data_IF_939388656737
#
_entry.id   IF_939388656737
#
_cell.length_a   1.000
_cell.length_b   1.000
_cell.length_c   1.000
_cell.angle_alpha   90.00
_cell.angle_beta   90.00
_cell.angle_gamma   90.00
#
_symmetry.space_group_name_H-M   'P 1'
#
loop_
_entity.id
_entity.type
_entity.pdbx_description
1 polymer ?
#
# COMPACT_ATOMS: atom_id res chain seq x y z
N UNK A 1 9.35 15.90 -21.19
CA UNK A 1 9.14 14.26 -21.61
C UNK A 1 8.69 13.95 -20.05
N UNK A 2 7.92 13.81 -19.22
CA UNK A 2 7.64 12.80 -18.26
C UNK A 2 7.37 11.68 -18.44
N UNK A 3 8.16 11.56 -17.27
CA UNK A 3 8.36 9.36 -17.27
C UNK A 3 7.00 8.99 -17.21
N UNK A 4 6.57 8.02 -17.66
CA UNK A 4 5.19 7.21 -17.29
C UNK A 4 5.52 6.51 -16.20
N UNK A 5 4.13 5.96 -15.60
CA UNK A 5 3.88 4.89 -14.37
C UNK A 5 4.67 3.95 -15.07
N UNK A 6 5.57 3.31 -14.61
CA UNK A 6 5.87 2.10 -14.55
C UNK A 6 5.43 1.38 -13.58
N UNK A 7 5.20 -0.03 -13.96
CA UNK A 7 4.08 -0.87 -13.71
C UNK A 7 4.75 -1.30 -12.91
N UNK A 8 5.49 -2.41 -13.91
CA UNK A 8 6.62 -3.09 -12.58
C UNK A 8 8.00 -3.29 -13.74
N UNK A 9 9.16 -3.76 -13.08
CA UNK A 9 10.23 -3.83 -13.25
C UNK A 9 11.13 -5.21 -12.83
N UNK A 10 11.55 -6.09 -13.70
CA UNK A 10 12.57 -7.01 -13.21
C UNK A 10 13.59 -6.60 -13.41
N UNK A 11 14.88 -7.72 -13.74
CA UNK A 11 16.18 -7.96 -13.85
C UNK A 11 16.04 -7.31 -15.43
N UNK A 12 15.44 -7.58 -16.22
CA UNK A 12 15.48 -7.93 -18.09
C UNK A 12 14.55 -7.19 -18.37
N UNK A 13 13.34 -6.96 -18.04
CA UNK A 13 12.14 -6.37 -18.37
C UNK A 13 11.06 -5.36 -17.49
N UNK A 14 10.53 -4.44 -18.71
CA UNK A 14 9.72 -3.48 -18.03
C UNK A 14 8.07 -3.91 -18.49
N UNK A 15 7.45 -3.38 -17.32
CA UNK A 15 5.87 -3.39 -17.94
C UNK A 15 5.53 -2.03 -17.39
N UNK A 16 5.09 -1.73 -18.14
CA UNK A 16 4.34 0.37 -18.38
C UNK A 16 2.96 0.14 -19.08
N UNK A 17 2.20 1.43 -18.67
CA UNK A 17 0.88 1.48 -19.69
C UNK A 17 1.38 1.37 -20.79
N UNK A 18 0.08 0.80 -22.03
CA UNK A 18 -0.36 1.00 -23.26
C UNK A 18 0.38 2.21 -24.08
N UNK A 19 0.99 2.31 -25.13
CA UNK A 19 1.65 3.75 -25.76
C UNK A 19 0.86 3.33 -27.16
N UNK A 20 0.60 3.86 -28.05
CA UNK A 20 0.05 4.60 -28.92
C UNK A 20 1.43 3.83 -29.96
N UNK A 21 2.79 3.62 -29.66
CA UNK A 21 4.20 3.74 -30.57
C UNK A 21 4.08 1.80 -29.77
N UNK A 22 3.23 1.27 -29.53
CA UNK A 22 3.33 -0.35 -28.82
C UNK A 22 2.44 -1.01 -29.63
N UNK A 23 1.44 -0.19 -30.35
CA UNK A 23 0.14 -0.85 -30.95
C UNK A 23 0.23 -1.71 -32.29
N UNK A 24 1.01 -1.25 -33.33
CA UNK A 24 1.86 -2.74 -34.14
C UNK A 24 2.79 -3.73 -33.57
N UNK A 25 3.38 -3.36 -32.81
CA UNK A 25 3.82 -5.03 -32.36
C UNK A 25 3.14 -5.55 -30.99
N UNK A 26 1.65 -4.77 -30.63
CA UNK A 26 1.14 -6.10 -29.92
C UNK A 26 0.25 -6.33 -31.19
N UNK A 27 -0.46 -5.49 -32.53
CA UNK A 27 -1.39 -6.76 -33.86
C UNK A 27 -0.58 -7.58 -33.96
N UNK A 28 0.74 -7.12 -34.39
CA UNK A 28 1.59 -8.27 -34.40
C UNK A 28 1.51 -9.31 -34.24
N UNK A 29 1.81 -9.53 -32.85
CA UNK A 29 1.65 -9.98 -31.23
C UNK A 29 0.50 -11.43 -31.25
N UNK A 30 -0.38 -10.54 -31.24
CA UNK A 30 -2.05 -11.25 -31.44
C UNK A 30 -2.35 -11.68 -32.65
N UNK A 31 -2.07 -11.14 -33.97
CA UNK A 31 -1.97 -11.68 -34.87
C UNK A 31 -1.27 -13.06 -35.81
N UNK A 32 0.02 -13.56 -34.65
CA UNK A 32 1.01 -14.52 -34.82
C UNK A 32 0.13 -16.20 -34.61
N UNK A 33 -0.21 -17.09 -35.55
CA UNK A 33 -0.71 -18.04 -35.30
C UNK A 33 -0.16 -18.98 -34.52
N UNK A 34 1.18 -18.89 -34.51
CA UNK A 34 2.10 -19.73 -33.32
C UNK A 34 1.88 -19.15 -32.13
N UNK A 35 1.94 -17.74 -31.64
CA UNK A 35 1.45 -17.39 -30.13
C UNK A 35 0.21 -17.37 -29.55
N UNK A 36 -0.52 -17.81 -30.91
CA UNK A 36 -2.36 -17.32 -30.55
C UNK A 36 -2.46 -19.20 -30.07
N UNK A 37 -2.04 -19.76 -30.71
CA UNK A 37 -2.41 -21.30 -31.26
C UNK A 37 -2.98 -21.97 -29.64
N UNK A 38 -2.52 -21.37 -28.62
CA UNK A 38 -3.92 -21.82 -26.98
C UNK A 38 -4.87 -20.98 -26.79
N UNK A 39 -4.65 -19.83 -27.40
CA UNK A 39 -5.68 -18.67 -27.27
C UNK A 39 -6.86 -17.94 -28.02
N UNK A 40 -7.20 -19.57 -28.82
CA UNK A 40 -8.54 -19.30 -30.00
C UNK A 40 -7.90 -18.69 -30.93
N UNK A 41 -6.56 -18.64 -31.53
CA UNK A 41 -6.25 -18.30 -32.47
C UNK A 41 -5.89 -16.40 -33.21
N UNK A 42 -5.39 -16.34 -34.52
CA UNK A 42 -5.03 -15.22 -34.48
C UNK A 42 -6.01 -13.90 -34.46
N UNK A 43 -6.18 -12.87 -33.61
CA UNK A 43 -6.67 -11.82 -33.86
C UNK A 43 -7.55 -10.92 -34.95
N UNK A 44 -8.25 -10.46 -35.35
CA UNK A 44 -8.88 -10.02 -36.32
C UNK A 44 -8.04 -8.38 -35.85
N UNK A 45 -7.57 -7.64 -36.61
CA UNK A 45 -6.81 -6.55 -37.11
C UNK A 45 -8.36 -5.60 -36.81
N UNK A 46 -8.85 -5.40 -37.49
CA UNK A 46 -9.88 -4.47 -37.85
C UNK A 46 -11.02 -4.19 -36.14
N UNK A 47 -10.58 -5.54 -35.51
CA UNK A 47 -11.17 -5.18 -34.20
C UNK A 47 -10.50 -4.83 -33.06
N UNK A 48 -9.05 -5.53 -33.33
CA UNK A 48 -7.82 -5.40 -32.54
C UNK A 48 -7.44 -4.09 -31.70
N UNK A 49 -7.03 -3.73 -33.40
CA UNK A 49 -6.39 -2.31 -33.71
C UNK A 49 -7.55 -0.95 -32.53
N UNK A 50 -8.50 -0.60 -33.14
CA UNK A 50 -8.97 0.54 -32.49
C UNK A 50 -8.90 0.42 -30.92
N UNK A 51 -9.62 -1.01 -30.38
CA UNK A 51 -9.46 -1.42 -28.91
C UNK A 51 -8.04 -0.55 -27.90
N UNK A 52 -6.66 -1.45 -28.67
CA UNK A 52 -5.36 -1.19 -28.39
C UNK A 52 -5.21 -0.06 -28.35
N UNK A 53 -5.53 1.02 -29.29
CA UNK A 53 -5.81 2.56 -30.13
C UNK A 53 -6.06 3.56 -28.42
N UNK A 54 -7.71 2.99 -28.22
CA UNK A 54 -8.26 3.66 -27.23
C UNK A 54 -7.54 3.32 -25.63
N UNK A 55 -7.65 1.83 -25.35
CA UNK A 55 -6.74 2.11 -24.28
C UNK A 55 -5.32 2.85 -24.25
N UNK A 56 -4.75 3.07 -25.32
CA UNK A 56 -3.19 4.19 -25.12
C UNK A 56 -3.54 5.28 -25.10
N UNK A 57 -4.79 5.57 -25.07
CA UNK A 57 -5.23 6.77 -24.67
C UNK A 57 -6.12 7.16 -23.50
N UNK A 58 -6.56 6.37 -22.99
CA UNK A 58 -7.17 5.82 -21.63
C UNK A 58 -6.35 6.36 -20.43
N UNK A 59 -6.11 7.26 -20.00
CA UNK A 59 -5.69 7.42 -18.37
C UNK A 59 -5.94 7.33 -16.68
N UNK A 60 -7.57 6.63 -17.36
CA UNK A 60 -7.46 5.67 -16.21
C UNK A 60 -7.56 4.23 -16.13
N UNK A 61 -6.93 4.06 -17.24
CA UNK A 61 -6.66 2.13 -17.61
C UNK A 61 -6.34 1.32 -16.55
N UNK A 62 -7.34 0.20 -15.61
CA UNK A 62 -7.67 -0.31 -14.48
C UNK A 62 -6.31 -1.14 -13.88
N UNK A 63 -7.04 -1.72 -12.80
CA UNK A 63 -5.70 -2.13 -11.99
C UNK A 63 -5.49 -3.69 -12.45
N UNK A 64 -6.27 -4.04 -13.10
CA UNK A 64 -6.48 -4.92 -13.90
C UNK A 64 -6.60 -4.85 -15.34
N UNK A 65 -5.27 -5.47 -16.21
CA UNK A 65 -5.25 -4.99 -17.34
C UNK A 65 -3.82 -5.88 -18.02
N UNK A 66 -3.45 -5.78 -19.24
CA UNK A 66 -2.92 -6.49 -19.92
C UNK A 66 -1.36 -5.48 -20.35
N UNK A 67 -0.15 -4.90 -19.81
CA UNK A 67 0.67 -4.27 -20.16
C UNK A 67 1.97 -4.95 -21.23
N UNK A 68 2.21 -3.70 -22.28
CA UNK A 68 3.27 -4.41 -23.05
C UNK A 68 4.61 -4.48 -22.20
N UNK A 69 5.41 -5.41 -22.29
CA UNK A 69 6.25 -6.70 -21.83
C UNK A 69 7.63 -5.89 -22.84
N UNK A 70 8.65 -4.87 -22.42
CA UNK A 70 9.74 -4.33 -22.88
C UNK A 70 10.89 -4.84 -22.65
N UNK A 71 11.86 -5.59 -23.36
CA UNK A 71 12.76 -6.04 -23.02
C UNK A 71 14.11 -4.88 -23.05
N UNK A 72 14.46 -4.72 -22.00
CA UNK A 72 15.29 -3.33 -21.72
C UNK A 72 16.27 -3.23 -22.61
N UNK A 73 17.31 -4.33 -22.73
CA UNK A 73 18.74 -4.46 -23.86
C UNK A 73 18.34 -3.78 -25.16
N UNK A 74 16.85 -4.23 -25.82
CA UNK A 74 16.17 -3.64 -27.18
C UNK A 74 15.56 -2.62 -26.94
N UNK A 75 14.88 -2.76 -26.05
CA UNK A 75 13.62 -1.37 -26.20
C UNK A 75 12.85 -1.74 -26.83
N UNK A 76 12.35 -2.95 -27.30
CA UNK A 76 11.53 -3.72 -27.48
C UNK A 76 10.93 -4.04 -27.16
N UNK A 77 9.35 -4.17 -27.83
CA UNK A 77 7.82 -5.12 -27.45
C UNK A 77 8.20 -6.26 -27.74
N UNK A 78 7.84 -6.86 -26.57
CA UNK A 78 8.52 -8.62 -26.52
C UNK A 78 7.28 -9.31 -26.37
N UNK A 79 6.37 -8.50 -25.74
CA UNK A 79 4.97 -9.74 -25.30
C UNK A 79 4.25 -8.62 -24.52
N UNK A 80 3.04 -8.96 -23.59
CA UNK A 80 1.50 -8.46 -23.75
C UNK A 80 1.70 -9.70 -22.25
N UNK A 81 1.69 -8.74 -21.05
CA UNK A 81 1.15 -9.32 -19.60
C UNK A 81 0.29 -8.87 -18.70
N UNK A 82 -0.40 -9.37 -17.57
CA UNK A 82 -0.79 -8.65 -16.60
C UNK A 82 -1.65 -9.63 -15.72
N UNK A 83 -2.35 -8.77 -14.88
CA UNK A 83 -3.45 -9.95 -14.70
C UNK A 83 -5.14 -9.63 -15.04
N UNK A 84 -5.77 -10.21 -15.08
CA UNK A 84 -7.41 -10.10 -15.67
C UNK A 84 -8.29 -10.37 -14.99
N UNK A 85 -9.28 -9.80 -14.74
CA UNK A 85 -10.37 -11.01 -13.90
C UNK A 85 -11.19 -11.64 -15.19
N UNK A 86 -11.46 -12.80 -14.54
CA UNK A 86 -12.31 -13.99 -15.07
C UNK A 86 -13.45 -14.83 -13.92
N UNK A 87 -14.83 -14.84 -14.95
CA UNK A 87 -15.66 -15.50 -14.20
C UNK A 87 -15.28 -16.98 -14.62
N UNK A 88 -15.06 -18.06 -13.44
CA UNK A 88 -14.61 -19.57 -13.55
C UNK A 88 -15.83 -20.17 -12.95
N UNK A 89 -16.64 -20.73 -13.47
CA UNK A 89 -17.61 -21.46 -12.68
C UNK A 89 -18.31 -21.06 -11.63
N UNK A 90 -19.03 -19.51 -12.02
CA UNK A 90 -19.68 -18.91 -11.34
C UNK A 90 -19.01 -18.29 -9.85
N UNK A 91 -17.69 -18.17 -9.96
CA UNK A 91 -16.44 -17.15 -8.94
C UNK A 91 -15.57 -16.48 -10.40
N UNK A 92 -15.91 -15.35 -9.20
CA UNK A 92 -14.52 -14.33 -9.55
C UNK A 92 -13.44 -14.73 -9.19
N UNK A 93 -12.43 -15.13 -10.66
CA UNK A 93 -10.97 -15.00 -10.36
C UNK A 93 -9.82 -14.33 -10.96
N UNK A 94 -9.06 -13.67 -10.50
CA UNK A 94 -7.78 -13.52 -11.20
C UNK A 94 -7.17 -13.35 -11.77
N UNK A 95 -7.03 -13.48 -12.91
CA UNK A 95 -6.17 -14.62 -13.75
C UNK A 95 -4.27 -13.62 -13.98
N UNK A 96 -3.38 -14.54 -14.00
CA UNK A 96 -2.00 -14.32 -14.60
C UNK A 96 -2.33 -14.49 -16.07
N UNK A 97 -1.56 -13.70 -16.54
CA UNK A 97 -1.76 -13.98 -18.27
C UNK A 97 -0.10 -13.38 -18.77
N UNK A 98 0.10 -14.04 -19.95
CA UNK A 98 1.72 -13.80 -20.21
C UNK A 98 1.38 -14.09 -21.43
N UNK A 99 1.91 -13.44 -22.34
CA UNK A 99 2.03 -14.04 -24.31
C UNK A 99 3.41 -13.09 -24.97
N UNK A 100 3.98 -13.91 -25.41
CA UNK A 100 5.53 -13.68 -25.59
C UNK A 100 5.60 -13.85 -27.26
N UNK A 101 6.24 -13.07 -27.76
CA UNK A 101 6.52 -12.63 -29.27
C UNK A 101 7.69 -14.14 -29.57
N UNK A 102 7.30 -14.93 -30.81
CA UNK A 102 8.18 -15.91 -30.93
C UNK A 102 9.83 -15.59 -30.71
N UNK A 103 10.18 -14.70 -31.04
CA UNK A 103 11.65 -14.35 -30.31
C UNK A 103 12.02 -14.32 -29.38
N UNK A 104 11.02 -13.89 -28.49
CA UNK A 104 11.53 -13.91 -26.88
C UNK A 104 11.39 -15.46 -26.63
N UNK A 105 10.78 -16.63 -26.78
CA UNK A 105 10.72 -17.73 -26.51
C UNK A 105 12.17 -18.30 -25.96
N UNK A 106 11.78 -19.49 -24.90
CA UNK A 106 13.24 -20.10 -24.63
C UNK A 106 14.16 -19.02 -23.68
N UNK A 107 14.29 -18.06 -23.48
CA UNK A 107 14.80 -17.13 -22.37
C UNK A 107 14.55 -16.98 -21.08
N UNK A 108 13.87 -17.50 -21.04
CA UNK A 108 12.75 -17.67 -19.51
C UNK A 108 12.06 -16.29 -18.97
N UNK A 109 11.94 -15.42 -19.92
CA UNK A 109 10.74 -14.50 -19.82
C UNK A 109 9.47 -14.52 -18.97
N UNK A 110 8.89 -15.85 -19.89
CA UNK A 110 7.80 -15.80 -18.94
C UNK A 110 7.92 -16.25 -17.98
N UNK A 111 9.12 -16.96 -17.30
CA UNK A 111 9.18 -17.43 -15.81
C UNK A 111 8.84 -15.88 -14.90
N UNK A 112 9.92 -14.93 -15.75
CA UNK A 112 10.56 -13.59 -15.14
C UNK A 112 8.91 -13.13 -15.16
N UNK A 113 8.26 -12.87 -15.63
CA UNK A 113 7.11 -12.37 -15.71
C UNK A 113 5.99 -12.70 -14.60
N UNK A 114 5.73 -14.15 -14.85
CA UNK A 114 5.05 -14.49 -13.85
C UNK A 114 4.88 -14.57 -12.30
N UNK A 115 6.92 -14.74 -11.84
CA UNK A 115 7.19 -14.28 -11.16
C UNK A 115 6.88 -12.31 -10.09
N UNK A 116 7.01 -11.85 -11.11
CA UNK A 116 6.98 -10.78 -11.12
C UNK A 116 5.26 -10.21 -10.66
N UNK A 117 4.66 -10.59 -11.62
CA UNK A 117 2.63 -10.93 -11.13
C UNK A 117 2.68 -11.53 -10.15
N UNK A 118 2.79 -12.52 -9.71
CA UNK A 118 2.71 -13.01 -8.20
C UNK A 118 2.87 -12.13 -7.54
N UNK A 119 3.87 -11.67 -7.37
CA UNK A 119 4.81 -10.96 -6.27
C UNK A 119 4.12 -9.39 -6.30
N UNK A 120 3.56 -8.93 -7.19
CA UNK A 120 2.97 -7.81 -7.16
C UNK A 120 1.34 -8.09 -7.08
N UNK A 121 0.83 -9.18 -7.47
CA UNK A 121 -0.87 -9.04 -6.61
C UNK A 121 -0.67 -9.54 -5.56
N UNK A 122 -0.05 -10.41 -4.71
CA UNK A 122 0.00 -10.76 -3.09
C UNK A 122 0.73 -9.62 -2.69
N UNK A 123 1.68 -8.78 -2.89
CA UNK A 123 2.59 -7.57 -2.20
C UNK A 123 1.56 -6.40 -2.50
N UNK A 124 1.70 -5.33 -3.13
CA UNK A 124 0.78 -4.24 -3.40
C UNK A 124 -0.88 -4.36 -3.12
N UNK A 125 -0.92 -5.27 -4.24
CA UNK A 125 -2.72 -5.02 -4.21
C UNK A 125 -3.33 -6.11 -3.49
N UNK A 126 -2.44 -7.13 -2.33
CA UNK A 126 -2.95 -7.84 -1.20
C UNK A 126 -3.86 -8.81 -1.73
N UNK A 127 -3.66 -9.22 -3.08
CA UNK A 127 -4.69 -10.64 -3.32
C UNK A 127 -4.25 -11.88 -2.96
N UNK A 128 -4.93 -12.68 -2.33
CA UNK A 128 -5.02 -14.18 -1.53
C UNK A 128 -4.76 -15.30 -2.73
N UNK A 129 -5.53 -15.12 -3.37
CA UNK A 129 -5.26 -15.81 -4.64
C UNK A 129 -5.07 -15.52 -6.47
N UNK A 130 -4.04 -16.05 -7.20
CA UNK A 130 -4.27 -16.16 -8.58
C UNK A 130 -4.57 -17.67 -8.95
N UNK A 131 -5.11 -17.03 -10.51
CA UNK A 131 -5.06 -18.32 -11.32
C UNK A 131 -4.36 -18.17 -12.82
N UNK A 132 -4.32 -19.44 -13.58
CA UNK A 132 -4.15 -19.00 -15.29
C UNK A 132 -4.87 -20.23 -15.58
N UNK A 133 -5.36 -20.06 -16.91
CA UNK A 133 -5.91 -21.04 -17.91
C UNK A 133 -5.64 -21.39 -18.97
N UNK A 134 -5.25 -22.67 -18.37
CA UNK A 134 -4.03 -23.23 -19.56
C UNK A 134 -5.13 -24.47 -19.95
N UNK A 135 -4.59 -24.15 -21.85
CA UNK A 135 -4.73 -25.62 -22.58
C UNK A 135 -4.04 -26.93 -22.12
N UNK A 136 -4.60 -27.73 -22.44
CA UNK A 136 -4.16 -29.34 -22.03
C UNK A 136 -2.87 -29.32 -22.34
N UNK A 137 -2.48 -29.07 -23.66
CA UNK A 137 -1.14 -29.40 -24.68
C UNK A 137 -0.50 -28.39 -24.70
N UNK A 138 -0.87 -27.41 -24.05
CA UNK A 138 0.31 -25.92 -23.51
C UNK A 138 1.09 -26.25 -22.56
N UNK A 139 2.00 -27.10 -22.57
CA UNK A 139 2.79 -28.02 -21.90
C UNK A 139 3.89 -26.56 -21.42
N UNK A 140 4.50 -25.84 -22.14
CA UNK A 140 4.71 -24.68 -21.78
C UNK A 140 4.35 -23.73 -20.72
N UNK A 141 3.32 -23.43 -21.15
CA UNK A 141 2.60 -22.83 -19.60
C UNK A 141 2.60 -23.49 -18.07
N UNK A 142 2.42 -24.73 -18.80
CA UNK A 142 2.18 -25.38 -17.33
C UNK A 142 3.45 -25.75 -17.01
N UNK A 143 4.69 -25.79 -17.16
CA UNK A 143 5.81 -25.64 -16.59
C UNK A 143 6.15 -24.11 -15.75
N UNK A 144 5.29 -23.22 -16.52
CA UNK A 144 5.77 -21.95 -16.11
C UNK A 144 5.04 -21.54 -14.87
N UNK A 145 3.85 -22.14 -15.01
CA UNK A 145 2.96 -22.20 -13.77
C UNK A 145 4.03 -22.73 -12.82
N UNK A 146 4.02 -23.83 -12.75
CA UNK A 146 4.75 -24.91 -12.11
C UNK A 146 6.00 -24.23 -11.33
N UNK A 147 6.93 -23.55 -11.70
CA UNK A 147 7.90 -22.72 -11.35
C UNK A 147 7.45 -21.51 -10.72
N UNK A 148 6.42 -21.09 -10.59
CA UNK A 148 5.69 -19.64 -10.02
C UNK A 148 4.93 -20.19 -8.54
N UNK A 149 5.41 -21.92 -8.85
CA UNK A 149 4.41 -22.53 -7.15
C UNK A 149 2.78 -22.56 -7.75
N UNK A 150 2.43 -22.43 -8.93
CA UNK A 150 1.02 -22.52 -8.86
C UNK A 150 0.87 -24.60 -9.13
N UNK A 151 -0.55 -24.89 -8.41
CA UNK A 151 -0.75 -26.61 -9.12
C UNK A 151 -1.89 -26.57 -9.78
N UNK A 152 -2.33 -27.28 -10.41
CA UNK A 152 -3.58 -27.45 -11.16
C UNK A 152 -4.45 -28.46 -10.39
N UNK A 153 -5.49 -27.18 -10.08
CA UNK A 153 -7.09 -27.54 -9.08
C UNK A 153 -7.71 -28.47 -9.67
N UNK A 154 -7.93 -27.66 -11.15
CA UNK A 154 -9.27 -28.54 -12.34
C UNK A 154 -9.36 -28.33 -13.34
N UNK A 155 -9.79 -29.13 -14.37
CA UNK A 155 -10.23 -28.89 -15.49
C UNK A 155 -11.75 -28.59 -15.66
N UNK A 156 -12.10 -27.05 -16.62
CA UNK A 156 -13.12 -26.42 -16.53
C UNK A 156 -13.48 -25.73 -18.12
N UNK A 157 -14.16 -26.15 -18.36
CA UNK A 157 -15.19 -25.96 -19.86
C UNK A 157 -15.45 -24.57 -20.01
N UNK A 158 -14.68 -23.74 -20.73
CA UNK A 158 -14.99 -22.37 -21.15
C UNK A 158 -16.63 -22.37 -21.59
N UNK A 159 -16.67 -21.02 -21.71
CA UNK A 159 -17.73 -20.23 -22.51
C UNK A 159 -17.27 -20.59 -24.05
N UNK A 160 -17.72 -21.50 -25.25
CA UNK A 160 -17.11 -22.04 -26.46
C UNK A 160 -16.90 -23.77 -26.44
N UNK A 161 -17.25 -24.06 -25.33
CA UNK A 161 -16.77 -25.57 -25.30
C UNK A 161 -14.48 -26.03 -25.02
N UNK A 162 -14.22 -24.95 -24.85
CA UNK A 162 -12.81 -25.23 -24.59
C UNK A 162 -12.49 -25.47 -23.34
N UNK A 163 -11.82 -26.93 -23.31
CA UNK A 163 -11.36 -27.35 -21.98
C UNK A 163 -9.98 -26.62 -21.54
N UNK A 164 -9.85 -26.45 -20.42
CA UNK A 164 -8.65 -25.58 -19.80
C UNK A 164 -8.84 -25.97 -18.69
N UNK A 165 -7.37 -26.20 -18.27
CA UNK A 165 -7.08 -26.29 -16.81
C UNK A 165 -6.69 -25.14 -15.90
N UNK A 166 -7.11 -25.29 -15.07
CA UNK A 166 -7.34 -24.27 -13.89
C UNK A 166 -5.84 -24.47 -13.03
N UNK A 167 -4.85 -23.63 -12.85
CA UNK A 167 -3.44 -23.77 -12.24
C UNK A 167 -4.08 -22.68 -11.65
N UNK A 168 -3.73 -22.95 -9.88
CA UNK A 168 -4.15 -22.10 -8.68
C UNK A 168 -2.71 -22.07 -7.69
N UNK A 169 -2.42 -20.54 -7.57
CA UNK A 169 -1.93 -20.04 -6.24
C UNK A 169 -2.51 -19.61 -5.12
N UNK A 170 -2.64 -19.91 -3.92
CA UNK A 170 -2.81 -19.29 -3.08
C UNK A 170 -1.68 -18.68 -1.89
N UNK A 171 -1.63 -17.16 -1.44
CA UNK A 171 -1.40 -17.09 -0.27
C UNK A 171 -1.48 -17.68 0.88
N UNK A 172 -1.32 -18.21 1.65
CA UNK A 172 -1.67 -18.65 2.98
C UNK A 172 -2.15 -17.46 3.69
N UNK A 173 -2.81 -16.98 3.78
CA UNK A 173 -3.43 -15.93 4.78
C UNK A 173 -2.08 -15.96 6.28
N UNK A 174 -1.02 -15.12 5.78
CA UNK A 174 -0.50 -14.68 6.81
C UNK A 174 -1.44 -13.47 7.57
N UNK A 175 -2.11 -14.37 9.00
CA UNK A 175 -2.52 -13.67 9.70
C UNK A 175 -2.20 -12.31 10.04
N UNK A 176 -2.47 -10.92 9.70
CA UNK A 176 -1.69 -9.93 9.52
C UNK A 176 -2.25 -9.61 10.84
N UNK A 177 -1.44 -10.41 12.25
CA UNK A 177 -1.15 -10.05 13.43
C UNK A 177 -0.96 -7.96 13.26
N UNK A 178 -2.36 -7.50 13.97
CA UNK A 178 -2.13 -6.06 13.86
C UNK A 178 -1.14 -5.51 14.08
N UNK A 179 -0.03 -5.07 14.04
CA UNK A 179 1.43 -4.63 14.33
C UNK A 179 1.25 -3.45 15.08
N UNK A 180 1.29 -3.08 16.12
CA UNK A 180 1.47 -1.88 17.06
C UNK A 180 2.30 -0.73 15.84
N UNK A 181 1.21 0.33 16.21
CA UNK A 181 1.45 1.37 15.45
C UNK A 181 2.43 1.99 16.49
N UNK A 182 3.53 2.87 15.79
CA UNK A 182 4.39 3.44 16.36
C UNK A 182 4.13 4.90 16.38
N UNK A 183 4.18 6.09 17.10
CA UNK A 183 3.82 7.28 17.10
C UNK A 183 4.49 7.92 18.09
N UNK A 184 5.04 9.58 17.63
CA UNK A 184 5.93 10.15 18.32
C UNK A 184 5.16 11.30 18.53
N UNK A 185 5.47 11.87 19.85
CA UNK A 185 4.39 13.43 20.20
C UNK A 185 5.63 14.19 21.21
N UNK A 186 5.16 14.97 20.91
CA UNK A 186 6.35 16.60 21.78
C UNK A 186 5.24 17.03 22.65
N UNK A 187 6.00 16.87 24.01
CA UNK A 187 5.72 17.89 25.30
C UNK A 187 6.45 18.88 24.88
N UNK A 188 5.90 20.09 24.79
CA UNK A 188 6.63 21.22 24.46
C UNK A 188 5.76 22.16 25.55
N UNK A 189 6.65 22.92 26.42
CA UNK A 189 6.65 23.67 27.93
C UNK A 189 6.83 25.47 27.03
N UNK A 190 6.26 26.15 27.26
CA UNK A 190 7.01 27.29 27.14
C UNK A 190 5.91 28.40 28.33
N UNK A 191 6.38 28.86 29.25
CA UNK A 191 5.74 29.52 30.20
C UNK A 191 5.12 28.98 31.64
N UNK A 192 5.44 27.81 31.87
CA UNK A 192 4.94 27.29 32.76
C UNK A 192 3.65 26.03 31.81
N UNK A 193 3.39 26.65 30.29
CA UNK A 193 2.74 25.79 29.57
C UNK A 193 2.35 25.15 28.98
N UNK A 194 1.80 24.03 28.84
CA UNK A 194 1.53 22.62 27.86
C UNK A 194 1.13 23.08 26.66
N UNK A 195 1.73 23.00 25.27
CA UNK A 195 1.15 23.13 24.26
C UNK A 195 -0.08 21.88 23.99
N UNK A 196 -1.33 21.79 23.45
CA UNK A 196 -1.99 20.30 23.33
C UNK A 196 -2.80 20.95 22.23
N UNK A 197 -2.68 20.08 21.32
CA UNK A 197 -3.86 20.00 20.46
C UNK A 197 -5.20 19.53 20.94
N UNK A 198 -6.63 20.24 20.54
CA UNK A 198 -7.38 20.26 20.71
C UNK A 198 -8.25 19.68 19.47
N UNK A 199 -9.53 18.42 20.14
CA UNK A 199 -10.44 17.92 19.22
C UNK A 199 -11.75 17.92 19.94
N UNK A 200 -12.74 17.73 19.62
CA UNK A 200 -14.67 17.40 20.12
C UNK A 200 -14.75 16.21 19.82
N UNK A 201 -15.28 15.53 20.82
CA UNK A 201 -16.25 14.39 20.43
C UNK A 201 -17.47 14.92 21.27
N UNK A 202 -18.27 13.38 20.85
CA UNK A 202 -19.94 13.33 21.87
C UNK A 202 -19.68 13.17 23.52
N UNK A 203 -18.60 13.58 23.81
CA UNK A 203 -18.51 14.04 25.29
C UNK A 203 -18.33 14.85 25.37
N UNK A 204 -17.62 16.00 24.46
CA UNK A 204 -17.11 17.53 24.79
C UNK A 204 -15.42 17.69 24.31
N UNK A 205 -14.84 18.61 24.52
CA UNK A 205 -13.36 19.31 24.21
C UNK A 205 -12.59 17.72 25.11
N UNK A 206 -11.40 17.19 24.05
CA UNK A 206 -10.37 16.87 24.72
C UNK A 206 -9.25 16.92 23.94
N UNK A 207 -8.26 16.52 24.49
CA UNK A 207 -7.00 17.06 24.74
C UNK A 207 -5.94 16.07 24.93
N UNK A 208 -4.20 16.57 23.62
CA UNK A 208 -3.52 15.37 23.55
C UNK A 208 -2.27 15.92 22.89
N UNK A 209 -0.83 16.09 23.56
CA UNK A 209 0.20 16.27 22.87
C UNK A 209 0.47 16.34 21.13
N UNK A 210 0.78 17.30 20.62
CA UNK A 210 0.88 17.53 19.09
C UNK A 210 1.59 16.10 18.84
N UNK A 211 1.63 15.56 18.15
CA UNK A 211 2.38 14.12 17.16
C UNK A 211 1.38 13.17 16.92
N UNK A 212 2.08 12.51 15.60
CA UNK A 212 1.17 11.55 15.18
C UNK A 212 2.21 10.31 14.89
N UNK A 213 1.98 9.56 13.67
CA UNK A 213 2.37 7.93 13.40
C UNK A 213 3.51 8.37 12.56
N UNK A 214 4.22 7.11 13.17
CA UNK A 214 5.25 7.08 12.04
C UNK A 214 5.05 6.41 10.64
N UNK A 215 5.46 7.03 9.70
CA UNK A 215 5.18 6.30 8.15
C UNK A 215 6.19 4.92 7.96
N UNK A 216 6.16 4.46 6.90
CA UNK A 216 6.77 3.24 6.79
C UNK A 216 8.27 3.79 6.15
N UNK A 217 9.74 3.30 6.48
CA UNK A 217 11.04 3.54 6.36
C UNK A 217 11.51 5.37 7.25
N UNK A 218 10.38 5.56 8.00
CA UNK A 218 10.90 6.99 9.09
C UNK A 218 11.43 6.66 10.20
N UNK A 219 12.51 7.88 10.18
CA UNK A 219 13.17 7.67 11.81
C UNK A 219 11.95 8.36 12.69
N UNK A 220 11.96 7.63 13.87
CA UNK A 220 11.29 8.61 15.13
C UNK A 220 11.19 10.00 14.94
N UNK A 221 12.35 10.63 15.28
CA UNK A 221 12.51 11.68 15.33
C UNK A 221 12.36 12.50 14.04
N UNK A 222 12.07 11.79 12.59
CA UNK A 222 11.53 12.55 11.28
C UNK A 222 10.11 12.57 11.68
N UNK A 223 9.50 11.64 11.98
CA UNK A 223 8.11 11.85 12.78
C UNK A 223 7.69 12.76 13.17
N UNK A 224 8.53 12.74 14.03
CA UNK A 224 8.06 13.85 15.39
C UNK A 224 8.06 15.30 14.38
N UNK A 225 9.43 16.10 14.29
CA UNK A 225 9.09 16.59 13.52
C UNK A 225 7.95 17.18 12.35
N UNK A 226 7.79 15.90 11.72
CA UNK A 226 7.11 16.34 10.74
C UNK A 226 5.05 16.35 10.99
N UNK A 227 5.17 15.63 12.23
CA UNK A 227 3.75 15.51 12.64
C UNK A 227 3.38 17.21 13.36
N UNK A 228 4.78 17.09 14.25
CA UNK A 228 4.52 18.76 15.18
C UNK A 228 4.15 19.61 13.96
N UNK A 229 5.18 19.73 12.97
CA UNK A 229 4.88 21.27 12.10
C UNK A 229 3.67 20.57 11.59
N UNK A 230 2.45 19.68 10.87
CA UNK A 230 1.66 19.24 10.01
C UNK A 230 0.25 19.74 11.00
N UNK A 231 0.82 19.45 12.14
CA UNK A 231 -0.37 20.20 13.19
C UNK A 231 -0.35 21.38 13.66
N UNK A 232 1.05 21.93 14.38
CA UNK A 232 1.31 23.13 14.51
C UNK A 232 1.95 24.76 13.82
N UNK A 233 2.28 24.13 13.03
CA UNK A 233 3.20 25.19 12.17
C UNK A 233 4.64 25.45 13.15
N UNK A 234 4.33 24.88 14.04
CA UNK A 234 5.99 24.87 14.99
C UNK A 234 6.92 24.17 14.08
N UNK A 235 8.46 25.05 14.31
CA UNK A 235 9.93 24.33 14.69
C UNK A 235 10.28 24.13 15.83
N UNK A 236 10.53 22.70 16.33
CA UNK A 236 11.05 22.05 17.50
C UNK A 236 11.95 21.52 17.68
N UNK A 237 13.04 21.62 18.20
CA UNK A 237 14.06 20.68 18.84
C UNK A 237 14.13 20.13 19.59
N UNK A 238 14.10 18.34 19.17
CA UNK A 238 14.31 17.49 19.92
C UNK A 238 14.98 16.98 20.98
N UNK A 239 14.70 17.59 22.39
CA UNK A 239 15.04 16.87 23.51
C UNK A 239 15.12 15.06 23.86
N UNK A 240 15.17 14.80 24.99
CA UNK A 240 15.15 13.53 25.60
C UNK A 240 14.16 12.91 25.57
N UNK A 241 13.62 11.93 25.00
CA UNK A 241 12.59 10.69 25.20
C UNK A 241 12.15 10.85 26.67
N UNK A 242 10.98 11.47 26.84
CA UNK A 242 10.08 11.38 28.19
C UNK A 242 9.65 10.49 28.58
N UNK A 243 8.50 10.07 27.93
CA UNK A 243 7.75 8.67 28.29
C UNK A 243 7.56 7.98 26.81
N UNK A 244 7.32 6.46 27.61
CA UNK A 244 6.50 5.59 26.40
C UNK A 244 5.55 4.82 26.81
N UNK A 245 4.34 5.10 26.39
CA UNK A 245 2.78 4.31 26.55
C UNK A 245 2.70 3.37 25.64
N UNK A 246 1.77 2.29 26.34
CA UNK A 246 0.81 1.74 25.14
C UNK A 246 -0.32 2.12 25.14
N UNK A 247 -1.35 2.14 24.05
CA UNK A 247 -2.87 2.36 24.29
C UNK A 247 -3.46 1.16 23.39
N UNK A 248 -4.01 -0.15 23.88
CA UNK A 248 -4.86 -0.86 23.40
C UNK A 248 -6.20 -0.54 23.58
N UNK A 249 -6.88 -0.37 22.54
CA UNK A 249 -8.00 -0.01 22.45
C UNK A 249 -9.07 -1.08 22.78
N UNK A 250 -9.08 -2.51 22.86
CA UNK A 250 -9.46 -3.82 23.65
C UNK A 250 -9.37 -3.64 24.95
N UNK A 251 -8.63 -2.70 25.71
CA UNK A 251 -8.48 -2.67 27.24
C UNK A 251 -9.03 -1.37 27.95
N UNK A 252 -9.25 -0.65 26.35
CA UNK A 252 -10.10 0.67 27.37
C UNK A 252 -11.57 0.85 27.24
N UNK A 253 -12.80 0.24 28.01
CA UNK A 253 -14.11 0.32 27.85
C UNK A 253 -14.39 1.49 27.06
N UNK A 254 -14.15 3.00 27.09
CA UNK A 254 -14.22 3.99 26.99
C UNK A 254 -13.93 4.43 25.32
N UNK A 255 -12.98 3.66 24.77
CA UNK A 255 -12.14 3.61 22.97
C UNK A 255 -13.24 3.57 21.94
N UNK A 256 -13.06 4.40 21.49
CA UNK A 256 -14.23 4.03 19.94
C UNK A 256 -13.58 3.90 18.96
N UNK A 257 -12.13 3.24 18.90
CA UNK A 257 -11.27 2.70 18.37
C UNK A 257 -11.34 1.20 18.04
N UNK A 258 -11.13 0.81 16.87
CA UNK A 258 -11.42 -0.57 16.73
C UNK A 258 -10.49 -1.46 17.45
N UNK A 259 -11.56 -2.42 17.99
CA UNK A 259 -10.49 -3.11 19.06
C UNK A 259 -9.08 -4.01 18.84
N UNK A 260 -8.95 -4.21 17.96
CA UNK A 260 -7.31 -4.86 17.45
C UNK A 260 -6.66 -3.13 17.11
N UNK A 261 -6.72 -1.81 17.36
CA UNK A 261 -5.90 -0.91 17.40
C UNK A 261 -5.04 -0.95 18.59
N UNK A 262 -4.10 -1.11 18.27
CA UNK A 262 -2.30 -0.57 19.29
C UNK A 262 -1.37 0.03 18.80
N UNK A 263 -1.50 0.84 19.79
CA UNK A 263 -0.35 1.82 19.77
C UNK A 263 0.32 1.84 20.34
N UNK A 264 2.10 2.46 20.02
CA UNK A 264 2.90 2.69 21.14
C UNK A 264 3.60 4.04 21.03
N UNK A 265 3.21 5.13 21.94
CA UNK A 265 3.74 6.21 21.32
C UNK A 265 4.72 6.80 22.07
N UNK A 266 5.39 7.36 21.75
CA UNK A 266 7.05 7.97 22.47
C UNK A 266 6.76 9.33 22.66
N UNK A 267 6.77 9.54 24.03
CA UNK A 267 6.55 10.94 24.14
C UNK A 267 7.84 11.82 24.35
N UNK A 268 8.55 13.00 23.37
CA UNK A 268 9.38 13.55 23.54
C UNK A 268 9.16 14.61 24.18
N UNK A 269 10.56 15.33 25.11
CA UNK A 269 10.49 16.89 25.31
C UNK A 269 10.84 17.28 24.03
N UNK A 270 9.98 19.18 23.72
CA UNK A 270 10.63 19.70 22.59
C UNK A 270 10.65 21.12 23.34
N UNK A 271 11.40 21.78 22.54
CA UNK A 271 11.74 23.14 22.74
C UNK A 271 11.52 23.95 21.50
N UNK A 272 10.96 25.22 21.16
CA UNK A 272 10.45 25.55 20.13
C UNK A 272 11.59 26.65 19.75
N UNK A 273 11.87 26.43 18.18
CA UNK A 273 12.81 26.75 18.35
C UNK A 273 13.13 28.66 18.02
N UNK A 274 13.93 29.23 18.24
CA UNK A 274 13.92 30.25 18.22
C UNK A 274 12.70 31.66 17.46
N UNK A 275 11.83 32.00 17.61
CA UNK A 275 11.61 32.44 16.61
C UNK A 275 10.01 31.93 16.21
N UNK A 276 9.41 30.63 16.20
CA UNK A 276 8.88 29.68 16.00
C UNK A 276 7.43 30.39 16.49
N UNK A 277 6.47 30.23 15.75
CA UNK A 277 5.48 30.58 15.57
C UNK A 277 4.54 29.43 15.66
N UNK A 278 3.43 29.48 16.80
CA UNK A 278 2.61 27.74 16.92
C UNK A 278 0.90 28.94 16.21
N UNK A 279 0.43 27.95 15.15
CA UNK A 279 -0.69 28.22 14.69
C UNK A 279 -1.24 26.75 14.38
N UNK A 280 -2.10 27.11 13.97
CA UNK A 280 -2.76 25.89 13.19
C UNK A 280 -2.12 25.35 11.55
N UNK A 281 -1.76 24.34 11.97
CA UNK A 281 -0.81 23.96 10.69
C UNK A 281 -1.16 23.27 9.49
N UNK A 282 -0.72 23.01 8.32
CA UNK A 282 -1.08 23.16 7.52
C UNK A 282 -2.19 22.33 6.60
N UNK A 283 -1.47 20.28 7.61
CA UNK A 283 -2.08 19.21 7.23
C UNK A 283 -2.47 18.77 8.99
N UNK A 284 -3.74 19.16 9.44
CA UNK A 284 -3.82 19.18 10.81
C UNK A 284 -4.63 17.54 10.59
N UNK A 285 -4.47 16.66 12.17
CA UNK A 285 -5.05 15.62 11.80
C UNK A 285 -6.52 15.79 11.74
N UNK A 286 -7.20 14.80 11.29
CA UNK A 286 -8.74 14.50 11.20
C UNK A 286 -9.57 15.07 12.52
N UNK A 287 -10.06 15.52 12.56
CA UNK A 287 -10.99 16.14 13.86
C UNK A 287 -10.30 16.90 14.41
N UNK A 288 -9.17 17.64 14.45
CA UNK A 288 -8.53 18.54 15.22
C UNK A 288 -8.93 19.68 15.00
N UNK A 289 -9.23 20.32 16.13
CA UNK A 289 -10.73 21.43 16.01
C UNK A 289 -9.72 22.55 16.87
N UNK A 290 -8.21 22.75 17.22
CA UNK A 290 -7.56 23.83 17.62
C UNK A 290 -6.30 23.39 17.80
N UNK A 291 -5.40 24.84 19.10
CA UNK A 291 -4.35 24.24 19.84
C UNK A 291 -4.28 25.55 21.03
N UNK A 292 -3.96 24.87 21.83
CA UNK A 292 -4.67 25.31 23.37
C UNK A 292 -3.20 25.35 24.35
N UNK A 293 -3.17 25.93 24.54
CA UNK A 293 -1.58 26.02 26.17
C UNK A 293 -2.36 25.96 27.60
N UNK A 294 -2.22 25.03 28.28
CA UNK A 294 -2.55 24.66 29.83
C UNK A 294 -1.75 24.60 30.46
N UNK A 295 -1.61 25.73 31.88
CA UNK A 295 -1.07 25.33 32.84
C UNK A 295 -0.57 23.90 33.34
N UNK A 296 0.33 23.59 34.02
CA UNK A 296 0.35 21.92 34.51
C UNK A 296 -0.63 22.16 35.18
N UNK A 297 -0.51 23.01 36.19
CA UNK A 297 -1.85 22.60 37.02
C UNK A 297 -3.17 22.28 36.52
N UNK A 298 -3.52 23.31 35.45
CA UNK A 298 -4.95 22.85 34.47
C UNK A 298 -5.07 21.74 33.90
N UNK A 299 -3.94 21.17 33.47
CA UNK A 299 -4.46 19.50 32.73
C UNK A 299 -5.56 18.70 33.67
N UNK A 300 -4.86 18.82 34.63
CA UNK A 300 -6.09 18.05 35.76
C UNK A 300 -7.57 17.98 35.87
N UNK A 301 -7.82 19.57 34.91
CA UNK A 301 -9.47 19.59 35.05
C UNK A 301 -9.66 19.93 33.74
N UNK A 302 -8.92 19.19 32.68
CA UNK A 302 -9.55 18.86 31.50
C UNK A 302 -9.08 17.42 30.74
N UNK A 303 -9.82 16.91 30.11
CA UNK A 303 -9.79 15.78 29.94
C UNK A 303 -8.45 15.68 28.43
N UNK A 304 -7.49 15.34 29.08
CA UNK A 304 -6.00 15.62 28.89
C UNK A 304 -5.64 13.73 28.51
N UNK A 305 -5.31 13.45 27.55
CA UNK A 305 -4.47 12.15 26.96
C UNK A 305 -2.37 12.20 26.94
N UNK A 306 -2.48 10.84 27.40
CA UNK A 306 -2.51 10.83 27.93
C UNK A 306 -2.85 10.83 29.46
N UNK A 307 -3.62 9.88 30.28
CA UNK A 307 -4.59 10.56 31.11
C UNK A 307 -3.15 10.62 32.57
N UNK A 308 -2.58 9.44 32.75
CA UNK A 308 -1.39 10.05 33.87
C UNK A 308 -0.52 11.07 33.71
N UNK A 309 -0.54 11.52 32.30
CA UNK A 309 0.57 12.53 32.35
C UNK A 309 0.63 13.75 32.87
N UNK A 310 -0.67 14.29 33.05
CA UNK A 310 -0.97 15.63 33.75
C UNK A 310 -0.84 15.29 35.31
N UNK A 311 -0.89 14.67 36.42
CA UNK A 311 -0.68 13.89 37.75
C UNK A 311 1.02 13.93 37.46
N UNK A 312 1.77 13.22 36.43
CA UNK A 312 3.41 13.23 36.72
C UNK A 312 3.64 14.33 36.83
N UNK A 313 3.54 15.40 35.82
CA UNK A 313 3.54 16.75 35.61
C UNK A 313 3.66 17.46 37.34
N UNK A 314 2.25 17.22 37.54
CA UNK A 314 2.16 18.06 38.67
C UNK A 314 3.16 17.12 39.92
N UNK A 315 3.83 16.30 39.98
CA UNK A 315 4.14 15.50 40.96
C UNK A 315 3.31 14.75 41.33
N UNK A 316 2.66 14.32 41.61
CA UNK A 316 1.25 13.77 42.36
C UNK A 316 2.03 12.27 41.83
N UNK A 317 2.27 11.44 40.97
CA UNK A 317 2.73 10.02 40.47
C UNK A 317 3.91 10.10 39.88
N UNK A 318 4.41 8.88 39.98
CA UNK A 318 5.79 8.58 39.56
C UNK A 318 5.82 8.64 38.73
N UNK A 319 7.22 9.36 38.23
CA UNK A 319 8.09 9.80 36.74
C UNK A 319 8.60 8.70 36.31
N UNK A 320 8.19 7.86 35.48
CA UNK A 320 8.92 6.43 34.93
C UNK A 320 8.84 6.61 33.70
N UNK A 321 10.00 6.36 33.08
CA UNK A 321 9.92 6.05 31.93
C UNK A 321 8.75 5.19 30.51
N UNK A 322 8.18 4.26 31.27
CA UNK A 322 7.59 3.44 30.61
C UNK A 322 5.98 3.19 31.41
N UNK A 323 5.03 3.92 31.12
CA UNK A 323 4.13 4.19 31.82
C UNK A 323 2.76 2.45 31.65
N UNK A 324 3.41 1.76 30.60
CA UNK A 324 1.91 0.92 30.49
C UNK A 324 1.13 1.02 29.69
N UNK A 325 -0.23 0.55 29.39
CA UNK A 325 -1.46 0.85 28.64
C UNK A 325 -1.89 1.74 29.47
N UNK A 326 -2.28 3.24 28.90
CA UNK A 326 -2.50 4.28 29.46
C UNK A 326 -3.20 5.07 28.67
#
# INVERSE_FOLDING_TARGET
MGQEPLILETGRLQLRRLQSSDVDALVALWRDPDVTRFMGGPRDEEKLRPGLIEDSADPFATTYDLWPVIEKSSGTVIGHCGLTDKEVDGREEIELVYVLAKRAWGKGYATEIAHALRDHAFGPMGLSRLISLIEPENAASERVAAKVGMTMEKEVVRPGGALRRVYTIEREPVETIPSPRVSARALIVKDDRVLVSCYVDERGPWYVLPGGGQRSGETLTTCLVREVKEETSAEVSIGRLRWVREFISANHEESTLDPSFHQIELIFECELVDGAEVAMGAVPDIGQTGLCWYTIPELRDVRFYPEPVASILNGEREDRLYLGDV
#
